data_IF_657859966383
#
_entry.id   IF_657859966383
#
_cell.length_a   1.000
_cell.length_b   1.000
_cell.length_c   1.000
_cell.angle_alpha   90.00
_cell.angle_beta   90.00
_cell.angle_gamma   90.00
#
_symmetry.space_group_name_H-M   'P 1'
#
loop_
_entity.id
_entity.type
_entity.pdbx_description
1 polymer ?
#
# COMPACT_ATOMS: atom_id res chain seq x y z
N UNK A 1 17.84 0.95 39.25
CA UNK A 1 17.97 1.53 37.92
C UNK A 1 18.53 1.02 36.87
N UNK A 2 19.43 0.39 36.63
CA UNK A 2 20.64 -0.14 35.64
C UNK A 2 19.53 -1.09 34.80
N UNK A 3 18.76 -2.31 35.41
CA UNK A 3 17.96 -3.04 34.85
C UNK A 3 16.73 -2.15 34.07
N UNK A 4 16.50 -1.65 34.48
CA UNK A 4 15.06 -0.66 33.64
C UNK A 4 15.58 -0.36 32.33
N UNK A 5 17.07 0.42 32.43
CA UNK A 5 17.30 1.48 31.38
C UNK A 5 17.95 0.32 30.53
N UNK A 6 18.27 -1.18 30.65
CA UNK A 6 18.59 -2.18 29.88
C UNK A 6 17.37 -2.77 29.29
N UNK A 7 16.31 -2.77 29.94
CA UNK A 7 15.08 -3.08 29.26
C UNK A 7 14.48 -2.20 27.94
N UNK A 8 14.85 -0.78 28.05
CA UNK A 8 14.42 0.18 27.38
C UNK A 8 14.98 -0.10 26.42
N UNK A 9 16.33 -0.40 26.37
CA UNK A 9 17.22 -0.34 25.06
C UNK A 9 17.15 -1.20 24.52
N UNK A 10 16.34 -2.67 24.82
CA UNK A 10 16.54 -3.79 23.87
C UNK A 10 15.20 -3.57 23.47
N UNK A 11 13.92 -3.16 24.19
CA UNK A 11 12.64 -2.88 23.14
C UNK A 11 13.27 -2.09 21.73
N UNK A 12 13.57 -0.38 21.75
CA UNK A 12 14.31 0.28 20.81
C UNK A 12 15.16 -0.27 19.85
N UNK A 13 15.69 -1.72 20.76
CA UNK A 13 16.41 -2.04 18.82
C UNK A 13 16.00 -2.79 18.49
N UNK A 14 14.92 -3.69 18.90
CA UNK A 14 13.62 -4.46 18.09
C UNK A 14 12.93 -4.04 17.53
N UNK A 15 12.84 -2.63 18.04
CA UNK A 15 11.29 -1.91 16.96
C UNK A 15 12.28 -1.86 15.72
N UNK A 16 13.48 -1.26 16.06
CA UNK A 16 14.28 -1.36 14.18
C UNK A 16 14.31 -2.46 13.58
N UNK A 17 13.96 -3.21 13.70
CA UNK A 17 14.31 -4.13 12.62
C UNK A 17 13.00 -4.59 12.49
N UNK A 18 11.86 -4.11 12.52
CA UNK A 18 10.84 -4.58 12.21
C UNK A 18 10.41 -4.13 10.60
N UNK A 19 10.83 -3.25 10.48
CA UNK A 19 10.79 -2.50 8.59
C UNK A 19 11.79 -4.07 8.27
N UNK A 20 10.75 -4.84 6.87
CA UNK A 20 11.57 -5.60 6.50
C UNK A 20 11.04 -5.27 4.82
N UNK A 21 12.21 -5.29 4.14
CA UNK A 21 11.84 -4.98 2.59
C UNK A 21 11.11 -6.28 1.97
N UNK A 22 9.81 -5.92 1.50
CA UNK A 22 9.41 -6.81 0.68
C UNK A 22 9.61 -6.77 -1.12
N UNK A 23 9.75 -7.89 -1.15
CA UNK A 23 10.82 -8.30 -2.69
C UNK A 23 8.74 -8.12 -3.71
N UNK A 24 9.23 -7.72 -4.93
CA UNK A 24 7.77 -7.66 -5.62
C UNK A 24 7.10 -9.31 -5.50
N UNK A 25 8.29 -9.86 -6.05
CA UNK A 25 7.50 -11.33 -6.73
C UNK A 25 6.85 -11.65 -5.15
N UNK A 26 7.31 -11.60 -4.16
CA UNK A 26 6.95 -12.01 -3.03
C UNK A 26 5.27 -11.41 -2.27
N UNK A 27 4.47 -10.38 -2.78
CA UNK A 27 3.67 -9.59 -2.72
C UNK A 27 2.26 -10.84 -3.54
N UNK A 28 2.47 -11.68 -4.46
CA UNK A 28 1.60 -12.83 -4.98
C UNK A 28 1.70 -13.60 -3.96
N UNK A 29 2.17 -13.63 -3.05
CA UNK A 29 2.12 -14.63 -1.65
C UNK A 29 1.23 -13.85 -0.47
N UNK A 30 1.84 -12.79 -0.02
CA UNK A 30 1.36 -11.97 0.98
C UNK A 30 0.00 -10.98 1.00
N UNK A 31 -0.15 -10.63 -0.96
CA UNK A 31 -1.30 -10.29 -1.17
C UNK A 31 -2.63 -11.01 -1.17
N UNK A 32 -2.95 -11.57 -0.27
CA UNK A 32 -4.52 -12.39 -0.07
C UNK A 32 -5.47 -11.61 -0.96
N UNK A 33 -6.27 -12.17 -1.87
CA UNK A 33 -7.31 -11.54 -2.50
C UNK A 33 -9.01 -10.98 -1.85
N UNK A 34 -8.90 -11.49 -0.48
CA UNK A 34 -9.43 -10.61 0.48
C UNK A 34 -8.96 -9.61 0.91
N UNK A 35 -7.89 -9.19 0.81
CA UNK A 35 -7.11 -7.50 1.18
C UNK A 35 -7.03 -6.57 -0.12
N UNK A 36 -7.97 -6.78 -1.55
CA UNK A 36 -7.93 -5.86 -2.38
C UNK A 36 -9.07 -4.53 -2.01
N UNK A 37 -8.46 -3.83 -2.27
CA UNK A 37 -9.03 -2.19 -2.00
C UNK A 37 -10.29 -2.25 -2.64
N UNK A 38 -10.52 -2.95 -3.81
CA UNK A 38 -11.58 -2.94 -4.31
C UNK A 38 -12.20 -4.52 -4.41
N UNK A 39 -13.42 -4.86 -4.06
CA UNK A 39 -14.01 -5.62 -3.87
C UNK A 39 -14.88 -6.59 -5.11
N UNK A 40 -14.96 -5.68 -6.47
CA UNK A 40 -15.35 -6.15 -7.69
C UNK A 40 -14.54 -5.46 -8.94
N UNK A 41 -13.39 -5.85 -9.31
CA UNK A 41 -12.89 -5.99 -10.39
C UNK A 41 -13.12 -5.31 -11.94
N UNK A 42 -14.35 -5.87 -11.92
CA UNK A 42 -15.72 -5.25 -13.11
C UNK A 42 -16.38 -4.17 -12.95
N UNK A 43 -16.81 -4.10 -11.59
CA UNK A 43 -17.52 -2.83 -11.49
C UNK A 43 -16.86 -1.82 -11.39
N UNK A 44 -15.78 -2.22 -10.33
CA UNK A 44 -13.88 -0.97 -10.55
C UNK A 44 -14.09 -0.61 -11.56
N UNK A 45 -13.29 -1.16 -12.44
CA UNK A 45 -13.25 -1.02 -14.03
C UNK A 45 -14.34 -0.35 -14.76
N UNK A 46 -15.71 -0.71 -14.53
CA UNK A 46 -16.84 0.12 -15.27
C UNK A 46 -16.73 1.76 -14.79
N UNK A 47 -16.58 1.77 -13.29
CA UNK A 47 -17.06 3.54 -12.83
C UNK A 47 -15.15 3.98 -13.04
N UNK A 48 -14.58 3.48 -13.06
CA UNK A 48 -12.89 4.21 -13.18
C UNK A 48 -13.02 4.50 -14.71
N UNK A 49 -13.90 3.45 -15.88
CA UNK A 49 -13.69 4.10 -17.32
C UNK A 49 -14.52 5.44 -17.35
N UNK A 50 -16.08 5.29 -16.53
CA UNK A 50 -16.69 6.26 -16.67
C UNK A 50 -16.35 7.78 -16.03
N UNK A 51 -15.60 7.56 -14.97
CA UNK A 51 -14.73 8.99 -14.26
C UNK A 51 -13.90 9.43 -15.32
N UNK A 52 -12.73 8.80 -15.85
CA UNK A 52 -11.97 8.96 -16.34
C UNK A 52 -12.76 10.02 -17.67
N UNK A 53 -13.44 9.52 -18.20
CA UNK A 53 -14.35 9.88 -19.55
C UNK A 53 -14.88 11.30 -19.31
N UNK A 54 -15.25 11.58 -17.54
CA UNK A 54 -15.97 12.63 -17.28
C UNK A 54 -15.10 14.02 -16.76
N UNK A 55 -13.64 13.27 -16.38
CA UNK A 55 -12.77 13.76 -15.72
C UNK A 55 -11.52 13.51 -15.52
N UNK A 56 -10.80 13.15 -17.25
CA UNK A 56 -9.90 12.82 -17.68
C UNK A 56 -8.58 13.74 -16.68
N UNK A 57 -8.51 14.70 -16.79
CA UNK A 57 -7.54 15.98 -16.15
C UNK A 57 -7.37 15.19 -14.48
N UNK A 58 -8.45 14.59 -13.88
CA UNK A 58 -7.91 14.61 -12.43
C UNK A 58 -7.13 13.49 -11.91
N UNK A 59 -6.40 12.67 -13.05
CA UNK A 59 -6.04 11.79 -12.60
C UNK A 59 -6.56 10.45 -12.47
N UNK A 60 -5.71 8.90 -11.99
CA UNK A 60 -6.53 8.01 -11.89
C UNK A 60 -5.94 7.47 -10.56
N UNK A 61 -6.93 6.07 -10.28
CA UNK A 61 -6.72 5.50 -8.98
C UNK A 61 -5.34 4.55 -8.98
N UNK A 62 -5.01 4.34 -7.81
CA UNK A 62 -3.69 3.86 -7.48
C UNK A 62 -2.70 4.62 -7.04
N UNK A 63 -1.75 3.55 -6.02
CA UNK A 63 -0.88 4.15 -4.90
C UNK A 63 1.22 4.17 -5.86
N UNK A 64 0.86 4.27 -7.42
CA UNK A 64 1.65 4.40 -8.18
C UNK A 64 1.81 5.42 -9.07
N UNK A 65 2.42 6.95 -9.00
CA UNK A 65 1.85 8.16 -9.62
C UNK A 65 0.82 8.43 -10.26
N UNK A 66 0.25 9.61 -10.38
CA UNK A 66 1.03 11.02 -10.46
C UNK A 66 0.33 11.96 -11.11
N UNK A 67 -0.66 12.70 -10.07
CA UNK A 67 -1.43 13.79 -10.59
C UNK A 67 -1.04 14.44 -12.31
N UNK A 68 -1.85 14.30 -13.36
CA UNK A 68 -1.39 14.70 -14.48
C UNK A 68 -2.15 14.09 -15.43
N UNK A 69 -3.04 13.50 -15.24
CA UNK A 69 -3.98 12.85 -16.09
C UNK A 69 -3.42 11.56 -17.44
N UNK A 70 -2.39 11.47 -17.94
CA UNK A 70 -1.57 10.92 -18.85
C UNK A 70 -1.56 9.63 -18.30
N UNK A 71 -2.33 8.47 -18.64
CA UNK A 71 -1.83 7.13 -18.32
C UNK A 71 -1.11 6.82 -19.63
#
# INVERSE_FOLDING_TARGET
MKLNTIFILIGFAVSCTACTEVLPRQRGNLALPQMALTTDAMEFGLRQHAAFSKEAASGGYGGGGGGCGCN
#
